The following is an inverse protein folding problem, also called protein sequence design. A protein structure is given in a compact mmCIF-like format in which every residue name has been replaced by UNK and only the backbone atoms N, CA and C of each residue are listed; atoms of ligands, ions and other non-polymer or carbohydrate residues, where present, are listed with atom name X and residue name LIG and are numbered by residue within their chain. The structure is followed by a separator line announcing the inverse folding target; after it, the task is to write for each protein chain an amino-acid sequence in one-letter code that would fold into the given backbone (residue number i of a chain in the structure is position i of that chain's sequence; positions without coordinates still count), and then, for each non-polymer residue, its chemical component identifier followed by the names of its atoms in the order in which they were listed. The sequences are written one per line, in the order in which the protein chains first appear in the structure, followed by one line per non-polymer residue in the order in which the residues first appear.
data_IF_793602623628
#
_entry.id   IF_793602623628
#
_cell.length_a   1.000
_cell.length_b   1.000
_cell.length_c   1.000
_cell.angle_alpha   90.00
_cell.angle_beta   90.00
_cell.angle_gamma   90.00
#
_symmetry.space_group_name_H-M   'P 1'
#
loop_
_entity.id
_entity.type
_entity.pdbx_description
1 polymer ?
#
# COMPACT_ATOMS: atom_id res chain seq x y z
N UNK A 1 3.80 16.03 -26.40
CA UNK A 1 4.66 15.62 -25.51
C UNK A 1 4.11 15.95 -24.23
N UNK A 2 4.19 15.14 -23.53
CA UNK A 2 3.49 14.25 -22.38
C UNK A 2 4.36 14.94 -21.23
N UNK A 3 3.48 15.93 -20.51
CA UNK A 3 2.95 16.30 -19.27
C UNK A 3 4.26 15.33 -18.17
N UNK A 4 5.22 15.65 -18.43
CA UNK A 4 6.35 15.69 -17.03
C UNK A 4 6.36 15.96 -15.56
N UNK A 5 4.95 17.25 -15.34
CA UNK A 5 4.90 18.09 -14.69
C UNK A 5 4.69 17.68 -13.05
N UNK A 6 3.55 16.45 -12.67
CA UNK A 6 2.85 16.18 -12.00
C UNK A 6 3.60 15.60 -10.47
N UNK A 7 4.86 15.42 -10.52
CA UNK A 7 5.81 14.83 -9.54
C UNK A 7 6.33 15.81 -8.47
N UNK A 8 6.68 17.09 -9.20
CA UNK A 8 7.18 18.24 -8.24
C UNK A 8 5.95 18.56 -7.12
N UNK A 9 5.16 18.00 -7.06
CA UNK A 9 3.96 19.11 -6.25
C UNK A 9 3.79 18.71 -4.99
N UNK A 10 4.63 17.20 -4.41
CA UNK A 10 4.74 16.31 -2.86
C UNK A 10 5.74 17.35 -2.55
N UNK A 11 6.92 18.39 -2.59
CA UNK A 11 7.66 18.35 -1.68
C UNK A 11 7.13 19.64 -0.60
N UNK A 12 5.76 19.88 -0.14
CA UNK A 12 4.98 20.63 0.14
C UNK A 12 4.98 20.05 1.93
N UNK A 13 5.16 19.31 2.52
CA UNK A 13 5.85 18.89 3.65
C UNK A 13 6.09 17.43 4.09
N UNK A 14 7.39 16.96 3.67
CA UNK A 14 7.96 15.89 4.23
C UNK A 14 7.57 15.82 5.92
N UNK A 15 6.81 14.82 5.75
CA UNK A 15 6.30 14.38 7.14
C UNK A 15 6.78 12.71 7.08
N UNK A 16 7.05 12.19 8.34
CA UNK A 16 7.03 10.72 8.39
C UNK A 16 6.06 9.93 7.77
N UNK A 17 4.68 10.14 7.63
CA UNK A 17 3.95 9.57 7.23
C UNK A 17 3.48 9.64 5.53
N UNK A 18 3.88 11.05 5.40
CA UNK A 18 3.88 10.91 3.89
C UNK A 18 5.48 10.55 2.95
N UNK A 19 6.43 9.85 3.73
CA UNK A 19 7.59 9.65 3.92
C UNK A 19 7.32 8.03 3.77
N UNK A 20 6.80 7.57 4.73
CA UNK A 20 6.12 6.31 4.69
C UNK A 20 5.58 5.68 3.62
N UNK A 21 4.65 6.18 3.31
CA UNK A 21 3.43 6.04 2.16
C UNK A 21 4.76 5.64 0.80
N UNK A 22 5.12 6.79 1.06
CA UNK A 22 6.16 6.34 -0.86
C UNK A 22 7.01 5.72 -0.43
N UNK A 23 7.88 4.69 0.72
CA UNK A 23 8.60 4.34 0.79
C UNK A 23 7.87 2.79 0.60
N UNK A 24 6.60 2.81 1.13
CA UNK A 24 5.95 1.65 0.97
C UNK A 24 5.51 1.21 -0.11
N UNK A 25 4.80 2.59 -1.10
CA UNK A 25 4.94 2.25 -2.80
C UNK A 25 5.82 1.87 -3.26
N UNK A 26 7.15 2.68 -3.18
CA UNK A 26 8.25 1.94 -3.78
C UNK A 26 8.71 0.76 -3.44
N UNK A 27 8.44 0.01 -2.32
CA UNK A 27 8.56 -1.70 -1.49
C UNK A 27 7.65 -2.36 -2.47
N UNK A 28 6.53 -1.92 -2.62
CA UNK A 28 5.46 -2.35 -3.42
C UNK A 28 5.86 -2.51 -5.02
N UNK A 29 6.23 -1.48 -5.82
CA UNK A 29 6.55 -1.73 -6.89
C UNK A 29 7.80 -2.59 -7.36
N UNK A 30 8.87 -2.43 -6.40
CA UNK A 30 9.61 -3.16 -6.12
C UNK A 30 9.78 -4.80 -6.35
N UNK A 31 8.45 -5.34 -5.22
CA UNK A 31 7.88 -6.56 -5.32
C UNK A 31 7.54 -7.08 -6.40
N UNK A 32 6.87 -5.85 -7.14
CA UNK A 32 5.94 -6.68 -8.67
C UNK A 32 6.80 -7.37 -9.47
N UNK A 33 5.92 -8.69 -10.04
CA UNK A 33 6.80 -9.22 -10.43
C UNK A 33 6.87 -8.53 -12.32
N UNK A 34 6.25 -7.51 -12.61
CA UNK A 34 6.41 -6.82 -13.84
C UNK A 34 8.16 -6.21 -14.01
N UNK A 35 8.72 -5.59 -12.96
CA UNK A 35 9.93 -5.44 -12.52
C UNK A 35 10.66 -5.87 -12.25
N UNK A 36 10.50 -7.72 -12.67
CA UNK A 36 11.30 -8.66 -12.50
C UNK A 36 12.37 -8.71 -14.00
N UNK A 37 11.56 -8.34 -14.87
CA UNK A 37 12.42 -8.20 -16.46
C UNK A 37 13.64 -7.80 -16.54
N UNK A 38 14.50 -8.43 -17.39
CA UNK A 38 15.73 -8.02 -17.52
C UNK A 38 15.56 -6.49 -18.37
N UNK A 39 14.48 -5.94 -19.07
CA UNK A 39 13.97 -5.13 -19.80
C UNK A 39 13.84 -3.59 -18.55
N UNK A 40 13.32 -4.05 -17.33
CA UNK A 40 12.74 -3.13 -16.62
C UNK A 40 14.29 -3.11 -15.31
N UNK A 41 15.16 -3.39 -15.53
CA UNK A 41 16.39 -3.34 -15.08
C UNK A 41 17.00 -1.94 -14.44
N UNK A 42 16.49 -1.11 -15.65
CA UNK A 42 16.79 0.51 -15.34
C UNK A 42 16.15 1.38 -14.42
N UNK A 43 14.58 0.76 -14.49
CA UNK A 43 13.77 1.06 -13.60
C UNK A 43 14.34 0.72 -12.00
N UNK A 44 14.58 -0.22 -12.03
CA UNK A 44 14.43 -1.41 -10.91
C UNK A 44 15.62 -0.50 -10.24
N UNK A 45 16.98 -0.07 -10.71
CA UNK A 45 18.22 0.60 -10.16
C UNK A 45 17.53 1.87 -9.73
N UNK A 46 16.50 2.60 -10.85
CA UNK A 46 16.13 3.54 -10.06
C UNK A 46 15.00 3.92 -8.89
N UNK A 47 14.52 2.52 -8.91
CA UNK A 47 13.69 2.55 -7.43
C UNK A 47 14.81 2.40 -6.28
N UNK A 48 15.24 1.49 -6.39
CA UNK A 48 16.22 1.15 -5.52
C UNK A 48 17.35 2.57 -5.19
N UNK A 49 17.59 3.36 -5.92
CA UNK A 49 18.19 4.96 -5.38
C UNK A 49 17.00 5.56 -4.99
N UNK A 50 15.98 5.38 -5.34
CA UNK A 50 15.04 6.60 -4.95
C UNK A 50 14.34 5.70 -3.33
N UNK A 51 14.32 4.69 -3.10
CA UNK A 51 14.43 3.70 -1.89
C UNK A 51 15.55 4.17 -0.97
N UNK A 52 16.63 4.32 -1.32
CA UNK A 52 17.83 4.35 -0.67
C UNK A 52 17.70 6.26 -0.15
N UNK A 53 17.32 6.77 -0.58
CA UNK A 53 17.16 8.19 -1.08
C UNK A 53 16.38 8.45 0.72
N UNK A 54 14.96 7.79 0.44
CA UNK A 54 14.16 7.81 1.03
C UNK A 54 14.40 6.78 2.81
N UNK A 55 15.37 6.37 2.71
CA UNK A 55 15.63 5.64 3.38
C UNK A 55 16.62 6.53 4.33
N UNK A 56 17.24 8.04 3.73
CA UNK A 56 18.04 8.33 4.45
C UNK A 56 17.05 9.95 4.87
N UNK A 57 16.17 9.95 3.89
CA UNK A 57 15.37 11.44 4.67
C UNK A 57 14.72 10.95 5.80
N UNK A 58 14.34 9.63 5.95
CA UNK A 58 14.09 9.31 7.38
C UNK A 58 15.02 9.68 8.63
N UNK A 59 16.65 9.72 8.70
CA UNK A 59 17.34 9.22 9.55
C UNK A 59 17.07 11.23 9.99
N UNK A 60 17.24 11.66 9.02
CA UNK A 60 17.34 13.31 9.05
C UNK A 60 15.90 14.62 9.52
N UNK A 61 14.61 14.29 9.19
CA UNK A 61 13.40 14.37 9.72
C UNK A 61 13.51 13.97 11.26
N UNK A 62 13.17 15.17 12.58
CA UNK A 62 12.94 14.95 13.25
C UNK A 62 11.54 13.82 14.02
N UNK A 63 11.16 13.69 14.32
CA UNK A 63 9.93 12.61 15.08
C UNK A 63 9.50 13.48 15.64
N UNK A 64 8.10 13.85 15.45
CA UNK A 64 7.08 15.36 16.69
C UNK A 64 6.38 14.57 17.46
N UNK A 65 6.02 13.20 17.82
CA UNK A 65 5.06 12.61 18.13
C UNK A 65 5.48 11.11 18.23
N UNK A 66 5.25 10.53 19.50
CA UNK A 66 5.67 8.64 19.41
C UNK A 66 4.88 8.08 18.22
N UNK A 67 3.86 8.23 17.60
CA UNK A 67 3.13 7.68 16.29
C UNK A 67 4.50 7.84 15.56
N UNK A 68 5.03 8.70 15.02
CA UNK A 68 5.95 9.01 14.30
C UNK A 68 7.33 8.71 14.67
N UNK A 69 7.74 7.92 16.14
CA UNK A 69 9.09 7.35 15.91
C UNK A 69 8.46 5.93 15.97
N UNK A 70 7.18 5.23 16.25
CA UNK A 70 6.98 4.00 16.10
C UNK A 70 6.80 3.71 14.52
N UNK A 71 6.57 4.51 13.63
CA UNK A 71 6.45 4.49 12.47
C UNK A 71 8.13 4.43 11.61
N UNK A 72 9.13 5.17 12.47
CA UNK A 72 10.31 5.13 11.84
C UNK A 72 10.76 3.60 12.10
N UNK A 73 10.39 3.19 13.39
CA UNK A 73 11.33 1.74 14.13
C UNK A 73 10.78 0.90 12.99
N UNK A 74 9.06 0.73 12.72
CA UNK A 74 8.61 -0.29 11.51
C UNK A 74 9.39 -0.18 10.70
N UNK A 75 9.78 1.05 9.83
CA UNK A 75 10.41 1.00 8.86
C UNK A 75 11.84 0.32 8.71
N UNK A 76 12.39 0.97 9.87
CA UNK A 76 13.81 0.58 10.27
C UNK A 76 13.97 -0.84 10.41
N UNK A 77 13.24 -1.23 11.38
CA UNK A 77 12.97 -3.36 10.95
C UNK A 77 12.70 -3.38 9.85
N UNK A 78 11.84 -3.29 9.03
CA UNK A 78 11.36 -3.50 8.00
C UNK A 78 12.77 -3.74 6.70
N UNK A 79 13.24 -2.45 6.85
CA UNK A 79 14.54 -2.12 5.54
C UNK A 79 15.77 -3.12 6.49
N UNK A 80 16.11 -3.61 7.90
CA UNK A 80 16.56 -4.31 8.00
C UNK A 80 16.46 -5.64 8.07
N UNK A 81 15.78 -6.31 8.14
CA UNK A 81 15.25 -7.91 7.89
C UNK A 81 15.68 -8.08 6.57
N UNK A 82 15.43 -6.88 5.49
CA UNK A 82 16.03 -7.51 4.43
C UNK A 82 17.37 -7.44 4.05
N UNK A 83 18.15 -7.07 4.86
CA UNK A 83 19.13 -6.97 4.97
C UNK A 83 20.60 -7.83 5.85
N UNK A 84 19.62 -8.67 6.90
CA UNK A 84 20.52 -9.35 7.70
C UNK A 84 20.60 -10.96 7.41
N UNK A 85 20.97 -11.08 7.34
CA UNK A 85 21.82 -13.07 7.05
C UNK A 85 21.93 -13.41 8.43
N UNK A 86 21.01 -13.76 9.35
CA UNK A 86 20.82 -14.59 10.39
C UNK A 86 21.65 -14.32 11.46
N UNK A 87 22.34 -13.14 11.42
CA UNK A 87 23.64 -13.09 12.44
C UNK A 87 22.98 -11.76 13.20
N UNK A 88 22.74 -10.69 12.59
CA UNK A 88 22.26 -9.62 13.47
C UNK A 88 20.72 -9.75 13.91
N UNK A 89 19.87 -11.01 14.43
CA UNK A 89 18.40 -10.90 14.62
C UNK A 89 18.29 -9.91 15.63
N UNK A 90 19.47 -10.26 16.85
CA UNK A 90 19.01 -9.54 18.09
C UNK A 90 18.71 -7.79 17.65
N UNK A 91 19.43 -7.05 16.48
CA UNK A 91 18.80 -5.79 16.32
C UNK A 91 17.27 -5.63 15.99
N UNK A 92 17.18 -6.90 15.51
CA UNK A 92 15.26 -6.56 15.11
C UNK A 92 14.89 -6.82 17.15
N UNK A 93 14.97 -7.49 17.80
CA UNK A 93 14.73 -8.14 18.30
C UNK A 93 15.12 -6.59 19.54
N UNK A 94 15.97 -5.75 19.68
CA UNK A 94 16.30 -4.57 20.15
C UNK A 94 15.12 -3.28 19.85
N UNK A 95 14.59 -3.68 18.66
CA UNK A 95 13.72 -2.63 18.08
C UNK A 95 12.56 -2.48 18.62
N UNK A 96 12.21 -4.07 18.34
CA UNK A 96 11.22 -4.59 19.30
C UNK A 96 10.81 -4.05 20.47
N UNK A 97 11.57 -4.33 21.55
CA UNK A 97 12.04 -4.16 22.72
C UNK A 97 11.78 -2.28 22.64
N UNK A 98 12.45 -1.32 21.77
CA UNK A 98 11.98 0.16 22.30
C UNK A 98 10.69 0.27 21.49
N UNK A 99 9.94 -0.35 20.57
CA UNK A 99 8.75 0.06 20.53
C UNK A 99 8.06 -0.67 21.47
N UNK A 100 8.32 -1.62 22.58
CA UNK A 100 7.62 -2.17 23.64
C UNK A 100 7.14 -0.48 24.65
N UNK A 101 8.54 -0.42 24.60
CA UNK A 101 8.91 0.70 26.35
C UNK A 101 7.89 2.13 25.06
N UNK A 102 8.14 2.32 24.15
CA UNK A 102 7.35 3.81 23.55
C UNK A 102 5.31 3.31 23.89
N UNK A 103 5.14 2.32 23.78
CA UNK A 103 3.53 2.20 23.89
C UNK A 103 3.38 2.29 25.08
N UNK A 104 4.50 2.10 26.62
CA UNK A 104 3.82 1.82 27.65
C UNK A 104 4.21 3.75 28.60
N UNK A 105 5.73 4.35 27.95
CA UNK A 105 5.97 5.43 28.16
C UNK A 105 4.72 6.91 27.59
N UNK A 106 3.86 6.46 26.72
CA UNK A 106 2.98 7.20 26.31
C UNK A 106 1.65 6.61 26.33
N UNK A 107 0.93 6.34 27.55
CA UNK A 107 -0.31 5.93 27.50
C UNK A 107 -1.70 6.58 27.26
N UNK A 108 -1.37 7.70 26.48
CA UNK A 108 -2.55 8.48 25.88
C UNK A 108 -3.08 8.20 24.35
N UNK A 109 -2.78 6.61 23.78
CA UNK A 109 -3.61 6.33 22.90
C UNK A 109 -4.35 5.10 23.66
N UNK A 110 -5.85 5.11 23.46
CA UNK A 110 -6.31 3.91 23.87
C UNK A 110 -6.14 3.15 22.35
N UNK A 111 -5.53 1.45 23.03
CA UNK A 111 -5.78 0.77 22.20
C UNK A 111 -6.69 0.68 21.27
N UNK A 112 -6.88 1.02 19.92
CA UNK A 112 -7.75 0.66 19.37
C UNK A 112 -7.31 -1.26 19.20
N UNK A 113 -8.25 -1.42 19.97
CA UNK A 113 -8.48 -3.11 19.92
C UNK A 113 -8.83 -3.85 18.69
N UNK A 114 -7.55 -4.93 18.55
CA UNK A 114 -7.82 -5.06 17.43
C UNK A 114 -8.86 -5.93 16.98
N UNK A 115 -10.05 -5.61 16.28
CA UNK A 115 -11.15 -5.96 16.35
C UNK A 115 -11.17 -5.77 14.56
N UNK A 116 -10.45 -6.80 14.59
CA UNK A 116 -11.10 -7.78 13.36
C UNK A 116 -12.39 -7.54 12.36
N UNK A 117 -11.73 -6.85 11.62
CA UNK A 117 -11.94 -6.31 10.04
C UNK A 117 -11.87 -7.67 9.35
N UNK A 118 -12.80 -8.69 9.19
CA UNK A 118 -13.24 -9.59 8.12
C UNK A 118 -13.48 -8.65 7.18
N UNK A 119 -12.82 -9.45 6.06
CA UNK A 119 -12.97 -8.41 4.30
C UNK A 119 -14.88 -9.30 4.22
N UNK A 120 -15.55 -9.47 4.99
CA UNK A 120 -17.21 -9.41 4.52
C UNK A 120 -17.71 -8.25 4.00
N UNK A 121 -18.35 -8.65 2.87
CA UNK A 121 -18.96 -7.87 2.10
C UNK A 121 -18.37 -6.24 0.99
N UNK A 122 -17.99 -7.19 0.03
CA UNK A 122 -17.72 -6.72 -1.40
C UNK A 122 -18.88 -7.45 -1.90
N UNK A 123 -19.71 -7.90 -1.66
CA UNK A 123 -21.45 -8.30 -2.45
C UNK A 123 -21.54 -6.97 -3.50
N UNK A 124 -21.49 -6.83 -4.62
CA UNK A 124 -21.67 -6.22 -5.60
C UNK A 124 -23.54 -6.40 -6.19
N UNK A 125 -24.24 -5.64 -5.70
CA UNK A 125 -25.53 -5.54 -6.01
C UNK A 125 -25.47 -5.58 -7.50
N UNK A 126 -25.18 -6.68 -8.54
CA UNK A 126 -25.78 -7.16 -9.58
C UNK A 126 -26.95 -6.53 -10.11
N UNK A 127 -26.98 -5.15 -10.70
CA UNK A 127 -28.51 -4.36 -11.01
C UNK A 127 -28.86 -5.46 -12.06
N UNK A 128 -29.98 -5.65 -11.61
CA UNK A 128 -30.56 -6.30 -12.57
C UNK A 128 -31.46 -5.78 -13.55
N UNK A 129 -31.01 -5.12 -15.02
CA UNK A 129 -31.29 -4.99 -16.06
C UNK A 129 -32.57 -5.21 -15.99
N UNK A 130 -33.78 -4.25 -16.30
CA UNK A 130 -35.26 -4.59 -16.39
C UNK A 130 -35.25 -4.38 -17.88
N UNK A 131 -35.23 -5.88 -18.75
CA UNK A 131 -34.86 -5.75 -20.39
C UNK A 131 -36.95 -5.51 -20.60
N UNK A 132 -37.47 -4.40 -20.78
CA UNK A 132 -38.55 -4.43 -21.19
C UNK A 132 -38.80 -4.50 -22.12
N UNK A 133 -40.49 -4.56 -22.79
CA UNK A 133 -40.42 -5.13 -23.90
C UNK A 133 -39.97 -6.41 -24.75
N UNK A 134 -41.39 -7.63 -25.34
CA UNK A 134 -42.90 -7.28 -24.87
C UNK A 134 -43.83 -8.09 -25.69
N UNK A 135 -44.98 -8.28 -25.18
CA UNK A 135 -45.85 -8.18 -26.15
C UNK A 135 -46.39 -9.61 -26.36
N UNK A 136 -47.39 -10.14 -25.32
CA UNK A 136 -48.87 -11.20 -26.41
C UNK A 136 -50.17 -10.63 -25.84
N UNK A 137 -50.08 -9.32 -26.61
CA UNK A 137 -51.65 -9.47 -26.98
C UNK A 137 -51.99 -10.44 -27.67
N UNK A 138 -53.31 -10.45 -27.61
CA UNK A 138 -53.92 -12.14 -28.37
C UNK A 138 -53.59 -12.44 -29.67
N UNK A 139 -54.09 -13.28 -30.61
CA UNK A 139 -54.99 -13.79 -31.25
C UNK A 139 -53.60 -14.02 -32.59
N UNK A 140 -53.73 -15.38 -33.13
CA UNK A 140 -53.94 -15.80 -34.76
C UNK A 140 -52.45 -15.66 -35.38
N UNK A 141 -52.58 -16.99 -35.60
CA UNK A 141 -51.98 -17.59 -36.82
C UNK A 141 -50.58 -17.19 -37.18
N UNK A 142 -49.29 -18.27 -37.15
CA UNK A 142 -48.29 -18.01 -38.03
C UNK A 142 -48.75 -19.50 -39.01
N UNK A 143 -48.93 -18.90 -39.97
CA UNK A 143 -48.29 -20.21 -41.13
C UNK A 143 -46.98 -19.98 -41.53
N UNK A 144 -46.42 -21.35 -42.57
CA UNK A 144 -45.23 -21.36 -42.95
C UNK A 144 -43.84 -20.91 -42.32
N UNK A 145 -43.28 -22.01 -41.78
CA UNK A 145 -42.33 -22.88 -43.16
C UNK A 145 -41.25 -22.60 -43.69
N UNK A 146 -40.21 -24.05 -44.12
CA UNK A 146 -38.91 -23.98 -44.49
C UNK A 146 -37.74 -23.89 -43.68
N UNK A 147 -37.01 -25.16 -43.46
CA UNK A 147 -36.39 -25.99 -44.42
C UNK A 147 -36.34 -27.30 -43.60
#
# INVERSE_FOLDING_TARGET
MAESSNLSGLDGTQSVSALGLRWAALRGMLNSPLIMAEDQRALRDELLRELSAIEQDFSDLPSRNTMEISAKVDIAKSALRDRIQGTDSWLIDLLDSIQADLHTVNPRAPAATAQNRSPANLSRPQQQRPDDTGTTAGSEAGTSSAA
#
